data_IF_825917521717
#
_entry.id   IF_825917521717
#
_cell.length_a   1.000
_cell.length_b   1.000
_cell.length_c   1.000
_cell.angle_alpha   90.00
_cell.angle_beta   90.00
_cell.angle_gamma   90.00
#
_symmetry.space_group_name_H-M   'P 1'
#
loop_
_entity.id
_entity.type
_entity.pdbx_description
1 polymer ?
#
# COMPACT_ATOMS: atom_id res chain seq x y z
N UNK A 1 35.93 12.69 12.34
CA UNK A 1 36.23 11.96 11.17
C UNK A 1 35.42 12.33 10.19
N UNK A 2 35.20 12.03 8.79
CA UNK A 2 33.97 12.91 7.91
C UNK A 2 33.15 11.33 8.26
N UNK A 3 31.70 11.55 8.23
CA UNK A 3 30.36 10.64 8.49
C UNK A 3 30.61 9.98 7.14
N UNK A 4 30.36 8.68 7.02
CA UNK A 4 30.29 8.06 5.43
C UNK A 4 28.93 7.56 5.11
N UNK A 5 28.42 8.43 4.00
CA UNK A 5 26.99 8.10 3.65
C UNK A 5 26.70 6.98 3.36
N UNK A 6 27.58 6.29 2.50
CA UNK A 6 27.43 4.64 2.16
C UNK A 6 26.43 3.85 3.35
N UNK A 7 27.01 4.13 4.40
CA UNK A 7 26.91 3.30 6.01
C UNK A 7 25.78 4.21 6.43
N UNK A 8 24.09 3.43 5.89
CA UNK A 8 23.37 3.67 6.50
C UNK A 8 22.07 2.73 6.83
N UNK A 9 21.47 2.52 7.66
CA UNK A 9 20.58 1.69 8.43
C UNK A 9 19.03 2.34 9.01
N UNK A 10 17.81 1.91 8.13
CA UNK A 10 16.77 2.73 9.08
C UNK A 10 16.11 0.97 9.55
N UNK A 11 15.95 1.07 11.28
CA UNK A 11 15.02 0.52 11.88
C UNK A 11 13.88 0.90 12.18
N UNK A 12 12.22 0.24 11.86
CA UNK A 12 11.13 0.69 12.16
C UNK A 12 10.37 -0.52 12.88
N UNK A 13 9.65 0.19 13.93
CA UNK A 13 8.62 -0.68 14.46
C UNK A 13 7.14 0.10 15.11
N UNK A 14 6.48 -0.58 14.80
CA UNK A 14 4.86 -0.09 15.24
C UNK A 14 5.07 0.29 16.59
N UNK A 15 4.18 1.66 17.28
CA UNK A 15 4.38 2.14 18.64
C UNK A 15 2.95 1.17 19.60
N UNK A 16 3.03 0.90 20.55
CA UNK A 16 1.61 0.82 21.29
C UNK A 16 1.37 1.61 21.77
N UNK A 17 2.06 2.74 21.77
CA UNK A 17 1.47 4.24 22.69
C UNK A 17 2.05 5.22 21.83
N UNK A 18 1.62 6.08 21.23
CA UNK A 18 2.09 7.19 20.62
C UNK A 18 2.96 7.91 20.88
N UNK A 19 3.91 7.96 20.13
CA UNK A 19 5.20 8.84 20.52
C UNK A 19 5.81 8.30 21.72
N UNK A 20 5.61 7.08 22.16
CA UNK A 20 6.39 5.85 22.80
C UNK A 20 7.36 5.10 22.27
N UNK A 21 8.79 5.97 22.74
CA UNK A 21 9.67 4.76 21.85
C UNK A 21 9.56 3.17 22.14
N UNK A 22 9.31 2.36 21.43
CA UNK A 22 9.45 0.79 21.02
C UNK A 22 10.66 -0.04 21.29
N UNK A 23 11.83 1.07 21.15
CA UNK A 23 13.52 0.28 20.89
C UNK A 23 13.12 -0.64 19.99
N UNK A 24 13.18 0.32 18.64
CA UNK A 24 13.60 -0.84 17.46
C UNK A 24 15.11 -1.73 17.34
N UNK A 25 15.10 -3.20 16.90
CA UNK A 25 16.43 -3.35 17.02
C UNK A 25 16.75 -4.04 15.75
N UNK A 26 18.32 -4.03 15.21
CA UNK A 26 18.70 -4.46 13.77
C UNK A 26 18.33 -5.62 13.27
N UNK A 27 17.92 -6.82 14.28
CA UNK A 27 17.73 -8.48 14.22
C UNK A 27 16.26 -8.29 13.58
N UNK A 28 15.06 -7.65 14.08
CA UNK A 28 13.98 -7.77 14.05
C UNK A 28 13.20 -6.57 12.95
N UNK A 29 13.68 -5.06 13.08
CA UNK A 29 13.32 -4.21 12.61
C UNK A 29 14.04 -3.28 11.39
N UNK A 30 15.01 -3.89 11.11
CA UNK A 30 16.22 -3.47 10.52
C UNK A 30 14.76 -3.55 8.34
N UNK A 31 15.43 -2.50 8.05
CA UNK A 31 14.49 -2.54 6.91
C UNK A 31 15.37 -2.77 5.84
N UNK A 32 14.76 -3.56 4.41
CA UNK A 32 15.76 -2.97 3.17
C UNK A 32 15.32 -1.87 2.60
N UNK A 33 16.45 -0.93 1.91
CA UNK A 33 15.74 0.23 1.50
C UNK A 33 16.94 0.83 0.30
N UNK A 34 16.01 1.04 -0.64
CA UNK A 34 16.99 2.34 -1.35
C UNK A 34 16.35 3.91 -1.23
N UNK A 35 16.85 4.77 -1.92
CA UNK A 35 16.78 6.47 -2.26
C UNK A 35 16.25 6.65 -0.82
N UNK A 36 17.11 6.17 0.27
CA UNK A 36 16.79 6.95 1.57
C UNK A 36 17.43 8.57 2.00
N UNK A 37 16.38 9.45 1.79
CA UNK A 37 16.94 11.03 2.11
C UNK A 37 16.05 11.06 3.74
N UNK A 38 16.70 11.56 4.46
CA UNK A 38 16.57 11.90 5.64
C UNK A 38 16.56 13.40 5.77
N UNK A 39 15.55 14.19 6.08
CA UNK A 39 15.42 15.62 6.71
C UNK A 39 15.39 15.53 8.12
N UNK A 40 16.57 15.37 9.31
CA UNK A 40 16.71 15.22 10.73
C UNK A 40 16.17 16.43 11.62
N UNK A 41 15.51 17.38 10.55
CA UNK A 41 15.02 18.63 11.44
C UNK A 41 14.74 19.77 10.69
N UNK A 42 13.26 19.30 10.27
CA UNK A 42 12.09 20.68 9.65
C UNK A 42 11.79 21.59 10.83
N UNK A 43 12.22 23.05 10.45
CA UNK A 43 11.68 24.23 11.34
C UNK A 43 10.54 25.05 10.71
N UNK A 44 9.40 24.84 11.68
CA UNK A 44 8.51 25.70 11.03
C UNK A 44 9.14 27.03 11.66
N UNK A 45 9.32 28.33 10.91
CA UNK A 45 9.83 29.55 11.35
C UNK A 45 9.01 30.90 11.11
N UNK A 46 8.56 31.82 12.29
CA UNK A 46 7.66 32.51 12.28
C UNK A 46 9.13 34.23 12.06
N UNK A 47 8.53 34.84 11.25
CA UNK A 47 9.51 35.77 10.64
C UNK A 47 9.47 37.18 11.42
N UNK A 48 10.24 37.57 12.36
CA UNK A 48 10.05 39.24 12.89
C UNK A 48 10.30 39.83 12.21
N UNK A 49 9.19 40.54 11.60
CA UNK A 49 9.09 41.85 10.72
C UNK A 49 9.50 43.11 11.63
N UNK A 50 10.24 43.11 12.31
CA UNK A 50 11.21 44.69 12.19
C UNK A 50 11.42 45.18 11.40
N UNK A 51 11.12 46.48 11.44
CA UNK A 51 11.47 48.46 11.05
C UNK A 51 12.36 48.46 11.13
N UNK A 52 13.57 48.64 10.10
CA UNK A 52 14.70 48.58 10.29
C UNK A 52 14.74 50.07 8.80
N UNK A 53 15.90 50.69 9.45
CA UNK A 53 16.31 51.79 8.51
C UNK A 53 17.64 51.46 7.97
N UNK A 54 17.86 50.00 7.12
CA UNK A 54 18.55 49.52 6.24
C UNK A 54 17.97 48.45 5.66
N UNK A 55 17.97 47.76 4.43
CA UNK A 55 17.97 47.01 3.52
C UNK A 55 18.87 45.75 4.38
N UNK A 56 18.02 44.65 4.87
CA UNK A 56 18.54 42.95 4.95
C UNK A 56 17.15 42.02 5.32
N UNK A 57 17.62 41.01 5.92
CA UNK A 57 16.35 39.96 6.02
C UNK A 57 16.53 40.03 7.70
N UNK A 58 15.03 39.76 8.36
CA UNK A 58 15.32 39.54 9.41
C UNK A 58 14.93 38.50 10.57
N UNK A 59 15.88 38.59 11.38
CA UNK A 59 15.40 37.40 12.69
C UNK A 59 13.98 36.72 12.58
N UNK A 60 14.49 35.15 12.61
CA UNK A 60 13.00 34.27 12.59
C UNK A 60 13.06 34.05 14.11
N UNK A 61 11.64 32.93 14.25
CA UNK A 61 12.13 32.89 15.63
C UNK A 61 10.90 31.20 15.32
N UNK A 62 11.57 30.43 15.83
CA UNK A 62 10.99 29.07 16.04
C UNK A 62 9.63 28.58 16.58
N UNK A 63 8.86 28.52 15.65
CA UNK A 63 7.38 27.72 15.80
C UNK A 63 6.98 25.75 15.98
N UNK A 64 7.77 25.45 15.60
CA UNK A 64 7.74 23.95 15.27
C UNK A 64 8.63 23.47 15.04
N UNK A 65 9.40 21.92 15.68
CA UNK A 65 10.39 21.15 14.82
C UNK A 65 9.31 19.73 14.61
N UNK A 66 9.99 19.05 13.89
CA UNK A 66 9.27 17.67 13.20
C UNK A 66 10.85 17.23 12.31
N UNK A 67 10.74 15.44 11.88
CA UNK A 67 11.70 15.15 11.45
C UNK A 67 11.11 14.15 10.05
N UNK A 68 11.36 14.28 8.83
CA UNK A 68 11.15 13.95 8.02
C UNK A 68 11.83 12.45 7.14
N UNK A 69 11.64 11.23 7.16
CA UNK A 69 12.33 10.77 6.10
C UNK A 69 11.55 10.43 4.83
N UNK A 70 12.45 9.56 3.87
CA UNK A 70 11.75 9.50 2.66
C UNK A 70 12.34 7.89 1.97
N UNK A 71 12.01 7.19 1.85
CA UNK A 71 12.89 5.55 0.89
C UNK A 71 12.08 5.03 0.41
N UNK A 72 12.98 4.02 -0.68
CA UNK A 72 11.80 2.82 -1.55
C UNK A 72 12.43 1.97 -1.05
N UNK A 73 11.50 0.69 -1.13
CA UNK A 73 11.30 -0.43 -0.61
C UNK A 73 11.15 -1.18 -1.36
N UNK A 74 11.47 -2.27 -1.75
CA UNK A 74 11.36 -3.66 -2.91
C UNK A 74 9.85 -3.90 -2.77
N UNK A 75 8.89 -4.19 -3.61
CA UNK A 75 7.43 -4.99 -3.49
C UNK A 75 8.15 -6.54 -3.82
N UNK A 76 8.22 -7.33 -2.84
CA UNK A 76 7.80 -9.10 -2.56
C UNK A 76 7.09 -9.48 -1.69
N UNK A 77 6.70 -10.70 -1.78
CA UNK A 77 5.91 -11.15 -0.44
C UNK A 77 7.04 -11.38 0.64
N UNK A 78 6.76 -12.29 1.69
CA UNK A 78 7.62 -12.33 2.71
C UNK A 78 8.74 -14.11 2.81
N UNK A 79 8.15 -15.10 1.33
CA UNK A 79 8.48 -16.13 1.35
C UNK A 79 7.74 -17.15 1.84
N UNK A 80 7.11 -16.72 2.96
CA UNK A 80 5.97 -17.95 3.28
C UNK A 80 4.76 -17.11 3.49
N UNK A 81 3.68 -18.07 2.96
CA UNK A 81 2.24 -18.34 3.30
C UNK A 81 1.54 -17.41 4.14
N UNK A 82 0.88 -16.62 4.51
CA UNK A 82 0.62 -15.89 5.31
C UNK A 82 1.28 -15.54 6.38
N UNK A 83 2.53 -15.16 6.27
CA UNK A 83 3.57 -14.35 7.02
C UNK A 83 3.84 -13.18 6.67
N UNK A 84 3.45 -11.96 7.24
CA UNK A 84 3.43 -11.02 7.00
C UNK A 84 4.92 -10.54 6.56
N UNK A 85 4.79 -9.48 4.82
CA UNK A 85 6.34 -9.23 4.78
C UNK A 85 6.66 -8.10 5.94
N UNK A 86 8.43 -7.52 5.56
CA UNK A 86 9.02 -7.30 6.78
C UNK A 86 9.06 -5.57 6.35
N UNK A 87 8.41 -4.96 5.47
CA UNK A 87 7.63 -3.91 5.13
C UNK A 87 6.30 -3.50 5.90
N UNK A 88 5.60 -4.60 6.09
CA UNK A 88 4.06 -4.58 6.61
C UNK A 88 3.98 -2.66 8.05
N UNK A 89 4.93 -3.35 8.88
CA UNK A 89 4.84 -2.24 9.60
C UNK A 89 4.78 -0.49 9.12
N UNK A 90 5.31 -0.58 7.71
CA UNK A 90 5.43 0.73 7.23
C UNK A 90 4.35 1.00 6.55
N UNK A 91 3.36 0.01 5.61
CA UNK A 91 2.25 0.18 5.23
C UNK A 91 1.10 0.26 6.25
N UNK A 92 1.22 -0.30 7.31
CA UNK A 92 0.37 0.18 8.96
C UNK A 92 0.61 1.92 9.09
N UNK A 93 1.65 1.86 9.29
CA UNK A 93 1.70 3.84 9.59
C UNK A 93 1.44 4.53 8.42
N UNK A 94 1.30 4.02 7.27
CA UNK A 94 0.23 4.82 6.20
C UNK A 94 -1.05 4.30 6.39
N UNK A 95 -1.91 4.40 7.13
CA UNK A 95 -3.13 4.22 6.71
C UNK A 95 -3.99 3.28 6.52
N UNK A 96 -2.91 2.16 6.43
CA UNK A 96 -3.73 0.52 6.38
C UNK A 96 -3.72 -0.19 7.98
N UNK A 97 -4.70 -1.09 7.59
CA UNK A 97 -5.25 -2.34 8.35
C UNK A 97 -4.53 -3.84 7.63
N UNK A 98 -3.57 -4.45 8.77
CA UNK A 98 -3.56 -5.56 8.46
C UNK A 98 -4.13 -6.97 8.66
N UNK A 99 -5.10 -7.40 8.29
CA UNK A 99 -5.63 -8.43 8.39
C UNK A 99 -4.52 -10.10 7.72
N UNK A 100 -4.82 -10.81 8.78
CA UNK A 100 -3.50 -11.96 8.39
C UNK A 100 -5.32 -13.16 8.24
N UNK A 101 -4.80 -14.39 7.61
CA UNK A 101 -5.35 -15.41 7.41
C UNK A 101 -4.15 -16.17 7.50
N UNK A 102 -3.95 -17.42 9.20
CA UNK A 102 -2.78 -17.93 9.22
C UNK A 102 -3.02 -19.34 8.68
N UNK A 103 -4.20 -19.81 8.24
CA UNK A 103 -4.83 -21.42 8.07
C UNK A 103 -5.59 -21.20 6.72
N UNK A 104 -5.51 -21.80 5.64
CA UNK A 104 -6.33 -21.37 4.31
C UNK A 104 -7.55 -22.01 4.88
N UNK A 105 -8.87 -21.14 4.22
CA UNK A 105 -10.44 -22.27 4.40
C UNK A 105 -10.62 -22.62 2.99
N UNK A 106 -10.63 -24.23 2.71
CA UNK A 106 -11.46 -24.52 1.73
C UNK A 106 -12.45 -25.37 2.08
N UNK A 107 -13.30 -25.14 1.26
CA UNK A 107 -14.46 -26.23 1.27
C UNK A 107 -15.57 -26.39 0.14
N UNK A 108 -16.66 -26.74 0.30
CA UNK A 108 -17.62 -26.66 -0.68
C UNK A 108 -18.90 -25.71 -0.82
N UNK A 109 -19.05 -25.04 -1.28
CA UNK A 109 -20.10 -23.65 -0.67
C UNK A 109 -21.26 -24.21 -0.09
N UNK A 110 -22.21 -23.82 0.97
CA UNK A 110 -23.17 -23.95 1.34
C UNK A 110 -24.64 -23.47 0.47
N UNK A 111 -24.11 -21.98 -0.27
CA UNK A 111 -25.07 -21.69 -1.17
C UNK A 111 -24.11 -20.77 -2.15
N UNK A 112 -24.82 -20.49 -3.50
CA UNK A 112 -23.76 -19.55 -4.03
C UNK A 112 -24.92 -18.45 -5.06
N UNK A 113 -24.29 -17.78 -5.87
CA UNK A 113 -25.18 -16.41 -6.17
C UNK A 113 -24.57 -15.71 -7.56
N UNK A 114 -24.75 -14.86 -7.60
CA UNK A 114 -24.14 -13.80 -9.21
C UNK A 114 -22.80 -12.86 -8.23
N UNK A 115 -23.20 -12.76 -7.01
CA UNK A 115 -22.07 -12.03 -6.38
C UNK A 115 -21.65 -12.87 -4.99
N UNK A 116 -21.96 -13.49 -4.77
CA UNK A 116 -22.30 -14.19 -2.89
C UNK A 116 -21.73 -15.42 -3.25
N UNK A 117 -20.99 -16.32 -2.27
CA UNK A 117 -20.67 -17.47 -1.51
C UNK A 117 -21.11 -17.83 -0.20
N UNK A 118 -21.39 -18.86 0.15
CA UNK A 118 -21.90 -19.22 1.41
C UNK A 118 -20.28 -20.49 1.88
N UNK A 119 -19.93 -19.68 3.03
CA UNK A 119 -19.01 -20.54 3.47
C UNK A 119 -19.09 -22.03 4.05
N UNK A 120 -18.58 -23.20 4.37
CA UNK A 120 -19.00 -24.02 5.07
C UNK A 120 -18.60 -23.85 6.74
N UNK A 121 -18.61 -25.05 7.43
CA UNK A 121 -18.92 -25.20 8.98
C UNK A 121 -16.75 -25.02 8.71
N UNK A 122 -16.11 -24.50 9.34
CA UNK A 122 -14.71 -23.53 9.61
C UNK A 122 -14.25 -22.44 9.17
N UNK A 123 -15.19 -21.76 8.38
CA UNK A 123 -15.66 -20.41 8.11
C UNK A 123 -15.63 -19.45 9.64
N UNK A 124 -15.03 -18.12 9.81
CA UNK A 124 -15.07 -17.34 11.09
C UNK A 124 -16.53 -16.96 11.51
N UNK A 125 -16.98 -17.25 12.43
CA UNK A 125 -18.12 -16.51 12.72
C UNK A 125 -18.30 -14.97 12.87
N UNK A 126 -17.33 -14.20 12.72
CA UNK A 126 -16.59 -12.67 12.81
C UNK A 126 -17.13 -12.24 11.39
N UNK A 127 -17.89 -11.17 11.82
CA UNK A 127 -17.98 -10.14 10.27
C UNK A 127 -16.95 -9.56 9.97
N UNK A 128 -16.85 -9.44 8.53
CA UNK A 128 -15.39 -8.83 8.38
C UNK A 128 -13.91 -9.86 7.80
N UNK A 129 -14.23 -10.54 8.79
CA UNK A 129 -12.73 -11.26 8.70
C UNK A 129 -12.25 -12.00 7.55
N UNK A 130 -12.74 -11.92 6.25
CA UNK A 130 -12.36 -12.23 5.40
C UNK A 130 -12.68 -11.31 4.20
N UNK A 131 -12.55 -9.66 4.45
CA UNK A 131 -12.77 -8.56 3.72
C UNK A 131 -11.92 -8.33 3.03
N UNK A 132 -10.92 -8.14 2.07
CA UNK A 132 -10.01 -7.69 1.07
C UNK A 132 -9.51 -9.01 0.33
N UNK A 133 -9.85 -10.16 1.09
CA UNK A 133 -9.07 -11.30 0.60
C UNK A 133 -9.57 -12.55 -0.88
N UNK A 134 -8.37 -12.52 -1.25
CA UNK A 134 -8.97 -13.32 -2.65
C UNK A 134 -9.69 -14.73 -2.29
N UNK A 135 -10.81 -15.22 -3.04
CA UNK A 135 -11.45 -16.08 -2.85
C UNK A 135 -11.14 -16.90 -4.41
N UNK A 136 -10.60 -18.19 -4.50
CA UNK A 136 -10.66 -18.88 -5.83
C UNK A 136 -11.56 -20.19 -5.87
N UNK A 137 -11.62 -20.21 -6.87
CA UNK A 137 -12.97 -20.96 -7.08
C UNK A 137 -12.15 -22.64 -7.91
N UNK A 138 -12.37 -23.63 -6.83
CA UNK A 138 -11.41 -24.78 -7.60
C UNK A 138 -11.72 -26.03 -8.06
N UNK A 139 -13.13 -26.19 -7.79
CA UNK A 139 -14.17 -27.05 -8.42
C UNK A 139 -15.56 -26.94 -8.91
N UNK A 140 -16.53 -27.71 -9.33
CA UNK A 140 -17.64 -27.88 -9.35
C UNK A 140 -18.38 -26.12 -10.12
N UNK A 141 -19.03 -25.49 -10.11
CA UNK A 141 -19.97 -24.26 -10.75
C UNK A 141 -18.76 -23.59 -10.87
N UNK A 142 -18.78 -22.36 -11.82
CA UNK A 142 -17.60 -21.31 -11.67
C UNK A 142 -16.19 -21.76 -11.13
N UNK A 143 -15.79 -23.02 -11.88
CA UNK A 143 -13.96 -23.55 -10.97
C UNK A 143 -13.43 -22.59 -12.41
N UNK A 144 -11.78 -22.39 -11.52
CA UNK A 144 -11.16 -21.44 -12.47
C UNK A 144 -11.58 -19.91 -12.14
N UNK A 145 -12.26 -19.30 -11.71
CA UNK A 145 -12.71 -17.98 -11.41
C UNK A 145 -12.24 -17.69 -9.85
N UNK A 146 -11.80 -16.35 -10.14
CA UNK A 146 -11.32 -15.87 -8.53
C UNK A 146 -12.26 -14.35 -8.60
N UNK A 147 -12.54 -14.49 -6.87
CA UNK A 147 -12.84 -12.97 -6.66
C UNK A 147 -12.08 -12.06 -5.56
N UNK A 148 -13.04 -11.01 -4.69
CA UNK A 148 -12.10 -10.32 -3.74
C UNK A 148 -13.40 -10.37 -3.19
N UNK A 149 -13.45 -10.51 -1.73
CA UNK A 149 -14.26 -10.32 -0.69
C UNK A 149 -14.59 -8.79 -0.53
N UNK A 150 -15.63 -8.70 -0.82
CA UNK A 150 -16.07 -7.00 -0.50
C UNK A 150 -16.63 -6.78 1.02
N UNK A 151 -17.46 -7.61 1.36
CA UNK A 151 -18.36 -7.63 2.75
C UNK A 151 -18.62 -9.35 2.93
N UNK A 152 -18.41 -9.56 4.55
CA UNK A 152 -18.54 -10.52 4.96
C UNK A 152 -19.26 -10.93 5.99
N UNK A 153 -20.34 -11.78 6.22
CA UNK A 153 -21.37 -11.52 6.99
C UNK A 153 -20.71 -12.61 8.16
N UNK A 154 -20.47 -12.77 8.96
CA UNK A 154 -20.14 -14.14 9.97
C UNK A 154 -21.08 -15.11 10.64
N UNK A 155 -22.41 -14.43 10.92
CA UNK A 155 -23.61 -15.03 11.63
C UNK A 155 -24.09 -15.81 10.21
N UNK A 156 -23.87 -15.80 9.12
CA UNK A 156 -24.58 -16.20 8.19
C UNK A 156 -23.53 -17.05 7.45
N UNK A 157 -22.05 -16.63 7.33
CA UNK A 157 -20.95 -17.31 6.35
C UNK A 157 -20.95 -16.82 5.43
N UNK A 158 -21.61 -15.85 4.50
CA UNK A 158 -22.02 -15.27 3.48
C UNK A 158 -20.74 -14.13 3.00
N UNK A 159 -19.91 -14.48 1.97
CA UNK A 159 -19.31 -13.45 1.35
C UNK A 159 -20.11 -13.16 0.11
N UNK A 160 -19.68 -11.43 0.19
CA UNK A 160 -20.21 -10.70 -1.14
C UNK A 160 -18.66 -10.39 -1.94
N UNK A 161 -18.91 -10.63 -3.22
CA UNK A 161 -17.79 -10.17 -4.29
C UNK A 161 -17.69 -8.84 -4.42
N UNK A 162 -16.35 -8.26 -4.85
CA UNK A 162 -16.71 -6.55 -5.63
C UNK A 162 -17.54 -6.91 -6.52
N UNK A 163 -16.74 -8.18 -7.73
CA UNK A 163 -17.31 -8.15 -8.83
C UNK A 163 -18.07 -9.45 -8.87
N UNK A 164 -19.18 -9.55 -9.89
CA UNK A 164 -19.95 -10.78 -10.21
C UNK A 164 -18.79 -11.82 -10.76
N UNK A 165 -19.10 -13.05 -10.49
CA UNK A 165 -18.53 -13.98 -10.61
C UNK A 165 -19.46 -14.38 -12.28
N UNK A 166 -18.53 -14.38 -13.35
CA UNK A 166 -18.79 -14.79 -14.71
C UNK A 166 -19.78 -16.13 -14.65
N UNK A 167 -19.47 -16.93 -13.96
CA UNK A 167 -20.21 -18.32 -14.06
C UNK A 167 -21.21 -18.05 -12.17
N UNK A 168 -22.25 -17.88 -11.73
CA UNK A 168 -22.15 -17.51 -11.07
C UNK A 168 -21.97 -18.93 -10.03
N UNK A 169 -22.06 -18.68 -8.97
CA UNK A 169 -21.49 -20.02 -7.72
C UNK A 169 -22.56 -20.34 -7.25
N UNK A 170 -22.45 -21.78 -6.55
CA UNK A 170 -23.52 -22.75 -6.73
C UNK A 170 -23.18 -23.59 -5.42
N UNK A 171 -24.20 -24.98 -4.89
CA UNK A 171 -23.76 -25.62 -3.70
C UNK A 171 -22.55 -26.44 -4.07
N UNK A 172 -22.37 -26.69 -5.28
CA UNK A 172 -20.97 -27.36 -6.05
C UNK A 172 -19.70 -26.49 -5.91
N UNK A 173 -19.79 -25.66 -5.65
CA UNK A 173 -18.60 -24.77 -6.47
C UNK A 173 -17.66 -24.76 -4.48
N UNK A 174 -16.69 -25.95 -5.31
CA UNK A 174 -15.20 -26.07 -4.01
C UNK A 174 -14.81 -24.76 -4.30
N UNK A 175 -14.32 -24.00 -3.37
CA UNK A 175 -13.49 -22.57 -2.90
C UNK A 175 -12.51 -22.74 -1.95
N UNK A 176 -11.72 -22.14 -2.17
CA UNK A 176 -10.33 -21.58 -1.51
C UNK A 176 -9.94 -20.24 -1.28
N UNK A 177 -9.96 -20.09 -0.10
CA UNK A 177 -8.82 -18.63 0.42
C UNK A 177 -7.96 -19.26 0.88
N UNK A 178 -6.68 -18.90 0.41
CA UNK A 178 -4.92 -19.44 0.68
C UNK A 178 -4.91 -18.41 1.75
N UNK A 179 -4.06 -19.03 2.55
CA UNK A 179 -3.03 -17.92 3.63
C UNK A 179 -2.54 -16.82 3.03
N UNK A 180 -3.20 -15.60 3.21
CA UNK A 180 -2.92 -14.50 2.79
C UNK A 180 -2.76 -13.38 3.97
N UNK A 181 -1.93 -12.50 3.81
CA UNK A 181 -1.89 -11.06 4.38
C UNK A 181 -2.65 -10.15 3.60
N UNK A 182 -3.71 -9.41 4.14
CA UNK A 182 -4.19 -8.28 3.77
C UNK A 182 -4.17 -6.98 3.98
N UNK A 183 -3.79 -5.78 3.26
CA UNK A 183 -3.53 -4.41 3.48
C UNK A 183 -4.97 -3.63 3.03
N UNK A 184 -5.61 -3.16 3.85
CA UNK A 184 -6.47 -1.94 3.23
C UNK A 184 -6.98 -0.96 4.40
N UNK A 185 -7.05 0.53 3.42
CA UNK A 185 -7.10 1.54 4.38
C UNK A 185 -8.19 1.55 5.19
N UNK A 186 -7.55 2.24 6.32
CA UNK A 186 -8.81 2.89 7.19
C UNK A 186 -9.15 4.17 7.71
N UNK A 187 -9.98 5.06 8.11
CA UNK A 187 -10.06 6.07 8.57
C UNK A 187 -10.34 6.58 9.57
N UNK A 188 -9.91 5.49 10.42
CA UNK A 188 -9.51 6.02 12.20
C UNK A 188 -8.68 5.01 12.67
N UNK A 189 -8.43 5.25 13.89
CA UNK A 189 -7.42 3.99 14.72
C UNK A 189 -6.28 3.94 14.15
N UNK A 190 -6.15 5.06 13.64
CA UNK A 190 -4.73 5.27 12.48
C UNK A 190 -3.14 5.18 14.15
N UNK A 191 -2.57 4.12 13.14
CA UNK A 191 -0.75 3.55 14.01
C UNK A 191 -0.24 4.06 13.88
N UNK A 192 0.83 4.40 14.75
CA UNK A 192 2.52 5.34 14.51
C UNK A 192 3.73 4.33 14.65
N UNK A 193 4.54 4.51 14.07
CA UNK A 193 5.86 4.35 14.19
C UNK A 193 6.64 4.60 14.45
N UNK A 194 7.61 4.26 15.22
CA UNK A 194 8.66 4.54 15.69
C UNK A 194 9.74 4.03 14.15
N UNK A 195 11.13 5.48 13.55
CA UNK A 195 11.65 5.19 12.77
C UNK A 195 12.85 5.26 13.82
N UNK A 196 14.13 4.82 13.56
CA UNK A 196 15.46 4.78 13.51
C UNK A 196 15.79 5.01 12.14
N UNK A 197 17.09 6.33 12.24
CA UNK A 197 18.21 6.37 10.95
C UNK A 197 19.25 6.16 11.36
N UNK A 198 19.80 5.73 11.41
CA UNK A 198 21.46 5.46 11.66
C UNK A 198 22.05 6.19 10.12
N UNK A 199 23.01 7.37 10.45
CA UNK A 199 24.19 7.34 9.27
C UNK A 199 25.34 7.39 10.20
N UNK A 200 25.89 6.26 9.54
CA UNK A 200 27.11 5.64 10.31
C UNK A 200 27.70 5.96 11.85
N UNK A 201 28.15 6.51 12.58
CA UNK A 201 27.56 6.84 14.05
C UNK A 201 27.04 7.80 14.48
N UNK A 202 26.16 8.31 14.03
CA UNK A 202 24.77 9.69 14.46
C UNK A 202 23.66 8.83 14.10
N UNK A 203 22.46 8.60 15.36
CA UNK A 203 21.07 8.00 15.14
C UNK A 203 20.32 9.41 15.43
N UNK A 204 19.30 9.26 13.98
CA UNK A 204 18.27 10.38 14.27
C UNK A 204 17.02 9.52 14.81
N UNK A 205 15.93 9.66 15.57
CA UNK A 205 14.65 8.98 15.95
C UNK A 205 13.44 9.80 15.77
N UNK A 206 12.51 9.11 14.48
CA UNK A 206 11.38 9.73 14.16
C UNK A 206 10.24 9.05 15.54
N UNK A 207 10.00 9.62 16.39
CA UNK A 207 8.65 9.02 17.14
C UNK A 207 7.24 9.57 16.44
N UNK A 208 6.32 8.49 16.98
CA UNK A 208 4.91 9.34 16.31
C UNK A 208 4.70 9.55 14.80
N UNK A 209 5.38 8.60 14.25
CA UNK A 209 5.64 8.44 12.60
C UNK A 209 4.58 8.02 11.98
N UNK A 210 3.86 8.85 11.21
CA UNK A 210 2.61 8.51 9.66
C UNK A 210 2.96 9.07 9.10
N UNK A 211 2.75 8.68 7.49
CA UNK A 211 3.07 8.77 6.36
C UNK A 211 2.46 8.12 5.22
N UNK A 212 2.23 8.31 4.17
CA UNK A 212 2.09 8.05 3.20
C UNK A 212 2.68 6.87 2.00
N UNK A 213 2.15 6.13 1.47
CA UNK A 213 2.89 5.64 0.08
C UNK A 213 2.54 5.08 -0.97
N UNK A 214 2.99 5.43 -2.16
CA UNK A 214 3.11 5.02 -3.34
C UNK A 214 3.46 3.86 -3.73
N UNK A 215 2.90 2.81 -4.82
CA UNK A 215 3.53 1.88 -5.54
C UNK A 215 4.18 2.60 -7.16
N UNK A 216 5.38 1.92 -7.88
CA UNK A 216 5.07 2.08 -8.64
C UNK A 216 5.84 0.67 -9.39
N UNK A 217 4.87 -0.24 -10.10
CA UNK A 217 5.47 -1.09 -11.28
C UNK A 217 5.14 -0.54 -12.47
N UNK A 218 6.57 -0.87 -12.91
CA UNK A 218 7.13 -0.38 -14.26
C UNK A 218 7.51 -1.94 -15.12
N UNK A 219 7.41 -2.32 -16.04
CA UNK A 219 7.49 -3.72 -17.07
C UNK A 219 8.92 -3.69 -17.22
N UNK A 220 9.51 -4.49 -17.22
CA UNK A 220 11.11 -5.02 -17.35
C UNK A 220 12.04 -4.26 -15.61
N UNK A 221 10.67 -3.80 -15.17
CA UNK A 221 11.32 -2.99 -13.96
C UNK A 221 10.65 -3.99 -12.15
N UNK A 222 11.89 -3.50 -11.38
CA UNK A 222 11.56 -3.98 -10.25
C UNK A 222 10.39 -2.95 -9.21
N UNK A 223 8.91 -3.52 -9.28
CA UNK A 223 8.13 -2.60 -8.63
C UNK A 223 8.55 -2.31 -6.95
N UNK A 224 8.29 -1.18 -7.01
CA UNK A 224 8.93 -0.72 -5.78
C UNK A 224 7.16 0.24 -4.47
N UNK A 225 7.55 0.47 -3.43
CA UNK A 225 7.16 0.70 -2.13
C UNK A 225 7.54 2.14 -2.42
N UNK A 226 7.36 3.34 -2.54
CA UNK A 226 8.11 4.99 -1.88
C UNK A 226 7.35 5.34 -0.56
N UNK A 227 7.37 5.32 0.40
CA UNK A 227 7.52 5.55 1.84
C UNK A 227 7.88 7.47 2.07
N UNK A 228 7.02 8.25 2.47
CA UNK A 228 7.71 9.15 2.89
C UNK A 228 6.90 9.52 3.82
N UNK A 229 7.41 9.35 5.28
CA UNK A 229 6.78 9.55 7.39
C UNK A 229 7.28 10.94 7.19
N UNK A 230 6.69 11.74 8.26
CA UNK A 230 6.93 12.47 9.04
C UNK A 230 6.50 12.30 10.89
N UNK A 231 7.23 12.84 11.36
CA UNK A 231 7.59 12.24 12.50
C UNK A 231 8.18 13.45 13.93
N UNK A 232 7.68 13.16 15.24
CA UNK A 232 8.44 13.92 16.05
C UNK A 232 10.05 13.82 16.05
N UNK A 233 10.14 15.35 16.19
CA UNK A 233 11.68 15.21 16.34
C UNK A 233 12.35 15.29 18.04
N UNK A 234 13.44 14.08 17.88
CA UNK A 234 14.46 13.59 18.88
C UNK A 234 15.62 14.04 18.74
N UNK A 235 16.47 14.81 19.85
CA UNK A 235 17.77 15.22 19.27
C UNK A 235 18.75 13.69 19.40
N UNK A 236 19.10 14.31 17.84
CA UNK A 236 20.46 13.45 17.36
C UNK A 236 21.33 12.71 18.43
N UNK A 237 21.84 11.56 18.43
CA UNK A 237 22.35 10.56 19.19
C UNK A 237 23.98 9.90 18.68
N UNK A 238 24.68 9.99 18.95
CA UNK A 238 25.83 8.96 18.44
C UNK A 238 25.76 7.36 19.52
N UNK A 239 25.48 6.60 18.21
CA UNK A 239 25.49 5.32 18.29
C UNK A 239 26.04 4.27 17.61
N UNK A 240 26.65 3.70 17.76
CA UNK A 240 26.95 2.32 16.93
C UNK A 240 26.57 1.64 15.69
N UNK A 241 26.91 1.43 14.61
CA UNK A 241 25.77 0.73 13.98
C UNK A 241 24.76 -0.28 14.46
N UNK A 242 24.13 -0.55 13.87
CA UNK A 242 23.40 -1.51 14.36
C UNK A 242 23.68 -2.72 13.51
N UNK A 243 23.63 -3.99 14.20
CA UNK A 243 23.88 -5.21 13.54
C UNK A 243 22.13 -5.72 12.94
N UNK A 244 22.43 -5.65 11.42
CA UNK A 244 20.78 -6.10 10.72
C UNK A 244 20.73 -7.10 10.19
N UNK A 245 19.59 -7.47 10.00
CA UNK A 245 18.86 -9.08 10.03
C UNK A 245 18.21 -8.69 8.66
N UNK A 246 18.05 -8.94 7.57
CA UNK A 246 16.98 -8.61 6.26
C UNK A 246 16.58 -9.95 5.41
N UNK A 247 16.35 -10.98 6.74
CA UNK A 247 16.13 -12.48 5.48
C UNK A 247 14.24 -12.19 5.56
N UNK A 248 14.07 -11.39 5.84
CA UNK A 248 12.62 -10.80 5.79
C UNK A 248 12.19 -10.27 4.81
N UNK A 249 13.16 -10.00 3.73
CA UNK A 249 12.90 -9.13 2.36
C UNK A 249 13.20 -10.43 1.58
N UNK A 250 12.73 -11.20 0.57
CA UNK A 250 12.99 -11.73 -0.26
C UNK A 250 13.20 -11.45 -1.71
N UNK A 251 14.39 -11.75 -2.29
CA UNK A 251 14.43 -11.23 -3.98
C UNK A 251 13.25 -10.86 -4.62
N UNK A 252 13.09 -9.84 -5.09
CA UNK A 252 11.67 -9.01 -6.13
C UNK A 252 12.23 -9.66 -7.35
N UNK A 253 10.97 -9.94 -7.85
CA UNK A 253 11.10 -10.06 -9.44
C UNK A 253 10.27 -9.25 -10.25
N UNK A 254 11.08 -9.09 -11.74
CA UNK A 254 10.99 -7.92 -12.28
C UNK A 254 9.66 -8.23 -13.14
N UNK A 255 8.65 -6.97 -13.11
CA UNK A 255 7.15 -6.93 -14.10
C UNK A 255 7.60 -7.69 -15.68
N UNK A 256 7.57 -8.77 -15.84
CA UNK A 256 6.77 -9.24 -16.95
C UNK A 256 5.84 -10.54 -16.81
N UNK A 257 5.52 -10.88 -18.75
CA UNK A 257 4.65 -11.70 -18.41
C UNK A 257 4.44 -12.90 -17.50
N UNK A 258 5.67 -13.58 -17.79
CA UNK A 258 5.99 -14.68 -16.64
C UNK A 258 5.69 -14.87 -15.18
N UNK A 259 5.97 -13.27 -14.20
CA UNK A 259 5.76 -13.09 -13.18
C UNK A 259 4.67 -12.38 -12.66
N UNK A 260 4.43 -11.50 -13.73
CA UNK A 260 2.87 -10.59 -13.45
C UNK A 260 1.69 -11.23 -14.66
N UNK A 261 0.13 -11.36 -13.62
CA UNK A 261 -0.94 -12.22 -13.90
C UNK A 261 -2.30 -11.53 -13.55
N UNK A 262 -3.29 -11.55 -14.36
CA UNK A 262 -4.28 -11.05 -13.92
C UNK A 262 -4.80 -9.34 -14.27
N UNK A 263 -4.35 -8.84 -15.05
CA UNK A 263 -4.16 -7.49 -15.15
C UNK A 263 -5.80 -7.32 -15.75
N UNK A 264 -6.13 -6.15 -14.97
CA UNK A 264 -7.44 -5.55 -15.08
C UNK A 264 -7.25 -4.44 -15.53
N UNK A 265 -7.69 -3.38 -16.47
CA UNK A 265 -7.66 -2.08 -16.36
C UNK A 265 -9.37 -1.70 -17.08
N UNK A 266 -10.05 -0.94 -15.77
CA UNK A 266 -10.85 0.05 -16.00
C UNK A 266 -12.17 -1.53 -16.31
N UNK A 267 -12.02 -2.53 -15.89
CA UNK A 267 -12.83 -3.67 -15.95
C UNK A 267 -12.69 -4.42 -17.30
N UNK A 268 -11.65 -4.31 -18.17
CA UNK A 268 -11.06 -4.43 -19.36
C UNK A 268 -9.70 -5.47 -19.18
N UNK A 269 -10.15 -6.34 -18.73
CA UNK A 269 -9.43 -7.79 -18.82
C UNK A 269 -7.98 -8.05 -19.73
N UNK A 270 -8.52 -7.65 -20.99
CA UNK A 270 -6.87 -7.98 -21.79
C UNK A 270 -6.06 -6.77 -22.05
N UNK A 271 -6.13 -6.15 -21.13
CA UNK A 271 -5.26 -4.78 -21.28
C UNK A 271 -3.75 -5.49 -21.11
N UNK A 272 -3.20 -4.57 -21.90
CA UNK A 272 -1.78 -5.09 -21.82
C UNK A 272 -0.52 -3.16 -21.55
N UNK A 273 -0.50 -3.66 -20.38
CA UNK A 273 0.39 -2.46 -19.26
C UNK A 273 1.93 -2.20 -19.21
N UNK A 274 1.99 -1.52 -19.67
CA UNK A 274 4.06 -0.96 -19.61
C UNK A 274 3.85 -0.08 -17.89
N UNK A 275 2.75 0.57 -17.51
CA UNK A 275 3.38 0.87 -16.29
C UNK A 275 2.46 1.41 -15.28
N UNK A 276 2.60 1.20 -14.12
CA UNK A 276 1.10 1.42 -13.57
C UNK A 276 2.09 2.39 -11.76
N UNK A 277 1.31 3.02 -11.43
CA UNK A 277 1.54 3.84 -10.13
C UNK A 277 0.31 4.24 -9.55
N UNK A 278 0.42 3.79 -8.41
CA UNK A 278 -0.89 4.23 -7.51
C UNK A 278 -0.26 4.79 -6.19
N UNK A 279 -0.55 6.20 -5.43
CA UNK A 279 -0.25 6.66 -4.52
C UNK A 279 -1.50 6.84 -3.56
N UNK A 280 -1.04 6.40 -2.21
CA UNK A 280 -2.64 6.72 -1.01
C UNK A 280 -2.99 7.64 -0.97
N UNK A 281 -1.57 9.00 -1.01
CA UNK A 281 -2.17 10.22 -1.19
C UNK A 281 -2.42 10.80 0.13
N UNK A 282 -2.20 10.35 1.45
CA UNK A 282 -2.03 10.45 2.71
C UNK A 282 -1.66 11.92 2.97
N UNK A 283 -2.85 12.83 3.60
CA UNK A 283 -2.22 14.19 3.68
C UNK A 283 -1.95 14.26 5.33
N UNK A 284 -0.85 13.90 5.47
CA UNK A 284 0.03 13.61 6.81
C UNK A 284 0.29 15.43 7.50
N UNK A 285 -0.21 15.71 8.50
CA UNK A 285 0.03 17.10 9.27
C UNK A 285 0.46 16.61 10.75
N UNK A 286 1.89 17.19 10.62
CA UNK A 286 2.48 17.75 11.79
C UNK A 286 1.57 18.50 12.78
N UNK A 287 1.28 18.76 13.87
CA UNK A 287 0.65 19.82 14.45
C UNK A 287 1.06 20.33 16.15
N UNK A 288 1.55 21.38 16.10
CA UNK A 288 1.86 21.95 17.24
C UNK A 288 1.16 23.00 17.79
N UNK A 289 0.23 23.26 18.02
CA UNK A 289 -1.30 24.04 19.00
C UNK A 289 -0.72 24.16 20.58
N UNK A 290 -1.26 24.95 20.79
CA UNK A 290 -0.97 25.89 22.36
C UNK A 290 -1.96 25.25 23.17
N UNK A 291 -1.63 24.50 24.21
CA UNK A 291 -2.34 24.09 25.31
C UNK A 291 -2.45 22.26 24.66
N UNK A 292 -2.12 21.99 23.77
CA UNK A 292 -1.99 20.42 23.24
C UNK A 292 -0.82 19.49 23.23
N UNK A 293 -0.79 18.36 22.65
CA UNK A 293 0.58 17.93 22.85
C UNK A 293 0.87 17.80 21.14
N UNK A 294 2.26 17.71 20.98
CA UNK A 294 2.53 17.64 19.63
C UNK A 294 2.83 15.98 18.70
N UNK A 295 1.69 16.05 17.76
CA UNK A 295 1.64 14.88 17.12
C UNK A 295 1.61 15.18 15.49
N UNK A 296 1.58 14.21 14.84
CA UNK A 296 1.43 13.57 13.87
C UNK A 296 0.16 13.30 13.45
N UNK A 297 -0.55 13.67 12.46
CA UNK A 297 -2.36 13.28 11.96
C UNK A 297 -2.17 13.41 10.83
N UNK A 298 -3.04 12.02 10.77
CA UNK A 298 -3.73 11.51 8.86
C UNK A 298 -4.74 12.38 8.81
N UNK A 299 -5.36 13.56 8.33
CA UNK A 299 -6.27 14.17 8.20
C UNK A 299 -7.59 14.13 7.10
N UNK A 300 -6.75 13.27 5.36
CA UNK A 300 -7.69 13.03 4.85
C UNK A 300 -6.77 12.05 4.05
N UNK A 301 -7.20 11.32 2.59
CA UNK A 301 -6.67 10.71 1.99
C UNK A 301 -7.32 10.79 0.46
N UNK A 302 -6.68 11.08 -0.58
CA UNK A 302 -6.79 10.99 -1.95
C UNK A 302 -6.58 10.03 -2.66
N UNK A 303 -6.63 8.88 -3.01
CA UNK A 303 -5.78 8.25 -3.42
C UNK A 303 -5.96 8.34 -5.17
N UNK A 304 -4.64 8.27 -6.00
CA UNK A 304 -4.44 8.36 -7.47
C UNK A 304 -4.09 7.95 -7.74
N UNK A 305 -3.39 8.02 -8.77
CA UNK A 305 -2.68 6.71 -10.06
C UNK A 305 -2.78 7.26 -11.39
N UNK A 306 -1.88 6.57 -12.10
CA UNK A 306 -1.43 6.85 -13.91
C UNK A 306 -1.48 5.16 -14.11
N UNK A 307 -1.67 4.77 -14.83
CA UNK A 307 -1.59 3.73 -15.89
C UNK A 307 -1.55 4.20 -17.55
N UNK A 308 -0.49 3.16 -17.93
CA UNK A 308 -0.34 3.42 -19.32
C UNK A 308 -0.80 1.98 -19.63
N UNK A 309 -1.27 1.66 -21.12
CA UNK A 309 -1.46 0.71 -21.63
C UNK A 309 -1.31 0.05 -23.02
N UNK A 310 -1.04 -0.34 -23.77
CA UNK A 310 -1.50 -0.59 -25.18
C UNK A 310 -3.09 -0.07 -25.71
N UNK A 311 -2.50 0.88 -26.76
CA UNK A 311 -3.93 1.90 -27.17
C UNK A 311 -4.65 0.52 -27.87
N UNK A 312 -5.97 0.46 -27.94
CA UNK A 312 -7.35 -0.71 -28.10
C UNK A 312 -7.91 0.48 -28.99
N UNK A 313 -8.25 -0.76 -30.60
CA UNK A 313 -9.17 0.61 -31.15
C UNK A 313 -10.61 -0.01 -30.38
N UNK A 314 -11.58 1.34 -30.70
CA UNK A 314 -12.71 1.23 -30.22
C UNK A 314 -13.16 0.47 -29.86
N UNK A 315 -13.14 -0.74 -30.80
CA UNK A 315 -13.84 -2.11 -31.04
C UNK A 315 -13.63 -3.07 -29.98
N UNK A 316 -12.94 -2.98 -29.86
CA UNK A 316 -12.16 -3.65 -28.58
C UNK A 316 -12.61 -3.46 -27.15
N UNK A 317 -11.94 -1.90 -27.08
CA UNK A 317 -12.72 -1.40 -25.73
C UNK A 317 -12.98 0.69 -25.96
N UNK A 318 -13.98 0.57 -25.69
CA UNK A 318 -14.46 2.57 -25.55
C UNK A 318 -13.77 2.80 -24.66
N UNK A 319 -12.57 3.13 -24.34
CA UNK A 319 -12.13 4.01 -23.59
C UNK A 319 -12.68 5.79 -23.18
N UNK A 320 -12.72 6.37 -24.70
CA UNK A 320 -13.50 7.47 -24.98
C UNK A 320 -14.70 7.85 -24.34
N UNK A 321 -15.73 6.79 -24.39
CA UNK A 321 -16.64 6.88 -23.89
C UNK A 321 -16.92 7.03 -22.00
N UNK A 322 -16.14 5.73 -21.82
CA UNK A 322 -15.80 5.56 -20.22
C UNK A 322 -15.26 6.58 -19.95
N UNK A 323 -14.63 7.45 -20.01
CA UNK A 323 -13.50 8.55 -19.69
C UNK A 323 -14.95 9.85 -19.98
N UNK A 324 -15.22 9.62 -20.66
CA UNK A 324 -15.90 11.32 -21.04
C UNK A 324 -17.71 11.10 -20.02
N UNK A 325 -17.84 10.08 -19.71
CA UNK A 325 -18.75 9.44 -18.74
C UNK A 325 -18.45 9.32 -17.60
N UNK A 326 -17.53 9.09 -16.88
CA UNK A 326 -17.06 8.95 -15.88
C UNK A 326 -17.31 7.53 -15.15
N UNK A 327 -17.26 6.68 -16.31
CA UNK A 327 -17.72 5.20 -15.80
C UNK A 327 -16.56 4.80 -15.37
N UNK A 328 -16.81 4.16 -13.71
CA UNK A 328 -16.20 3.42 -12.78
C UNK A 328 -15.91 2.59 -13.75
N UNK A 329 -14.41 1.57 -13.18
CA UNK A 329 -14.06 0.44 -13.75
C UNK A 329 -12.99 -0.63 -12.49
N UNK A 330 -13.11 -1.44 -12.27
CA UNK A 330 -11.96 -2.26 -11.50
C UNK A 330 -10.81 -2.26 -12.44
N UNK A 331 -9.72 -2.06 -11.29
CA UNK A 331 -8.47 -2.55 -11.84
C UNK A 331 -8.20 -3.43 -10.90
N UNK A 332 -7.27 -4.70 -11.41
CA UNK A 332 -6.15 -5.64 -10.58
C UNK A 332 -4.93 -6.28 -11.20
N UNK A 333 -3.85 -6.32 -10.39
CA UNK A 333 -3.24 -7.19 -11.37
C UNK A 333 -2.44 -7.93 -9.96
N UNK A 334 -1.54 -8.97 -10.23
CA UNK A 334 -0.71 -10.13 -8.82
C UNK A 334 0.50 -10.11 -9.89
N UNK A 335 1.29 -9.88 -8.99
CA UNK A 335 2.78 -10.04 -9.56
C UNK A 335 3.42 -11.04 -8.55
N UNK A 336 4.10 -12.07 -8.84
CA UNK A 336 4.56 -13.02 -8.27
C UNK A 336 3.82 -14.52 -8.63
N UNK A 337 4.82 -15.63 -8.33
CA UNK A 337 4.38 -17.16 -9.36
C UNK A 337 4.16 -18.36 -7.65
N UNK A 338 5.16 -18.30 -7.22
CA UNK A 338 5.30 -18.79 -5.55
C UNK A 338 4.09 -18.68 -4.49
N UNK A 339 3.54 -19.05 -3.80
CA UNK A 339 2.82 -18.86 -2.45
C UNK A 339 3.71 -18.29 -0.93
N UNK A 340 3.50 -17.03 -0.45
CA UNK A 340 3.95 -16.22 0.55
C UNK A 340 4.79 -15.32 -0.73
N UNK A 341 4.43 -15.45 -1.50
CA UNK A 341 5.45 -14.13 -2.59
C UNK A 341 4.47 -13.91 -3.94
N UNK A 342 3.71 -13.70 -3.59
CA UNK A 342 2.47 -13.32 -4.39
C UNK A 342 1.77 -11.91 -4.24
N UNK A 343 2.31 -10.83 -4.73
CA UNK A 343 1.76 -9.43 -4.28
C UNK A 343 0.80 -9.14 -5.41
N UNK A 344 -1.01 -8.88 -4.79
CA UNK A 344 -1.78 -8.23 -5.55
C UNK A 344 -2.09 -6.97 -5.51
N UNK A 345 -2.63 -6.38 -6.37
CA UNK A 345 -2.97 -5.03 -6.23
C UNK A 345 -4.40 -4.93 -6.24
N UNK A 346 -5.56 -4.50 -5.60
CA UNK A 346 -6.96 -4.49 -6.36
C UNK A 346 -7.51 -3.24 -5.88
N UNK A 347 -8.10 -2.67 -7.14
CA UNK A 347 -8.94 -0.97 -6.65
C UNK A 347 -10.57 -1.68 -7.18
N UNK A 348 -11.38 -1.90 -6.08
CA UNK A 348 -12.95 -2.31 -7.27
C UNK A 348 -13.21 -1.00 -7.91
N UNK A 349 -13.18 -0.27 -7.89
CA UNK A 349 -13.66 0.95 -8.53
C UNK A 349 -11.97 2.04 -9.05
N UNK A 350 -12.43 2.44 -9.87
CA UNK A 350 -11.37 3.55 -10.45
C UNK A 350 -12.05 4.26 -11.86
N UNK A 351 -11.73 5.80 -11.71
CA UNK A 351 -12.03 6.49 -12.84
C UNK A 351 -10.84 7.15 -13.21
N UNK A 352 -10.89 7.08 -14.52
CA UNK A 352 -9.89 7.28 -15.47
C UNK A 352 -10.02 8.89 -15.82
N UNK A 353 -8.84 9.22 -16.28
CA UNK A 353 -9.03 10.84 -16.92
C UNK A 353 -7.65 11.22 -17.55
N UNK A 354 -8.13 12.33 -17.94
CA UNK A 354 -6.63 12.97 -18.59
C UNK A 354 -6.19 11.70 -19.64
N UNK A 355 -6.64 11.29 -21.07
CA UNK A 355 -5.60 10.46 -21.73
C UNK A 355 -4.70 11.18 -22.88
N UNK A 356 -3.82 10.10 -22.97
CA UNK A 356 -3.13 10.64 -23.86
C UNK A 356 -2.29 10.00 -24.43
N UNK A 357 -1.37 9.89 -25.58
CA UNK A 357 -0.78 9.09 -26.37
C UNK A 357 0.28 8.92 -25.87
N UNK A 358 0.91 7.82 -26.19
CA UNK A 358 2.21 8.08 -25.99
C UNK A 358 3.46 6.96 -26.49
N UNK A 359 4.46 7.32 -27.27
CA UNK A 359 4.93 6.12 -27.98
C UNK A 359 6.02 4.84 -26.97
N UNK A 360 5.87 3.78 -26.99
CA UNK A 360 7.02 2.94 -26.54
C UNK A 360 7.30 1.43 -27.96
N UNK A 361 8.29 1.53 -27.89
CA UNK A 361 8.74 0.83 -29.06
C UNK A 361 8.16 0.59 -30.75
N UNK A 362 7.58 2.09 -30.87
CA UNK A 362 6.85 2.14 -32.24
C UNK A 362 5.89 1.90 -31.93
N UNK A 363 4.98 1.55 -30.55
CA UNK A 363 3.86 1.11 -30.70
C UNK A 363 2.95 2.07 -29.27
N UNK A 364 1.71 2.67 -30.02
CA UNK A 364 0.97 3.89 -29.72
C UNK A 364 0.54 3.13 -28.10
N UNK A 365 0.58 3.57 -27.02
CA UNK A 365 0.43 3.51 -25.48
C UNK A 365 -0.62 4.35 -25.56
N UNK A 366 -1.67 4.37 -24.69
CA UNK A 366 -2.70 5.02 -24.14
C UNK A 366 -2.29 5.34 -22.73
N UNK A 367 -1.78 6.56 -22.00
CA UNK A 367 -1.46 7.18 -20.69
C UNK A 367 -2.92 7.40 -20.08
N UNK A 368 -3.18 7.11 -18.80
CA UNK A 368 -4.13 7.44 -18.21
C UNK A 368 -3.80 8.15 -17.05
N UNK A 369 -4.79 9.19 -16.05
CA UNK A 369 -4.54 9.50 -14.59
C UNK A 369 -5.95 8.64 -13.99
N UNK A 370 -5.58 8.10 -12.85
CA UNK A 370 -6.29 6.81 -12.09
C UNK A 370 -6.78 7.30 -10.95
N UNK A 371 -7.95 7.95 -10.27
CA UNK A 371 -8.96 8.29 -9.64
C UNK A 371 -9.02 6.80 -8.69
N UNK A 372 -9.16 6.54 -7.82
CA UNK A 372 -9.59 5.30 -6.66
C UNK A 372 -10.34 5.65 -6.10
N UNK A 373 -11.76 4.80 -6.27
CA UNK A 373 -12.57 5.66 -5.36
C UNK A 373 -13.36 4.39 -4.50
N UNK A 374 -13.94 4.48 -2.92
CA UNK A 374 -14.33 3.26 -2.08
C UNK A 374 -16.01 2.70 -2.55
N UNK A 375 -15.64 1.80 -2.41
CA UNK A 375 -17.07 1.29 -2.86
C UNK A 375 -18.28 0.89 -1.86
N UNK A 376 -17.20 0.38 -0.97
CA UNK A 376 -17.82 -0.17 0.27
C UNK A 376 -17.37 0.46 1.72
N UNK A 377 -16.49 1.32 1.57
CA UNK A 377 -15.93 2.13 2.36
C UNK A 377 -14.37 1.49 2.77
N UNK A 378 -13.23 2.69 2.30
CA UNK A 378 -11.88 2.10 2.88
C UNK A 378 -11.55 1.22 2.34
N UNK A 379 -12.13 0.84 1.28
CA UNK A 379 -11.66 -0.46 -0.29
C UNK A 379 -11.43 -0.15 -1.55
N UNK A 380 -10.86 1.14 -1.67
CA UNK A 380 -10.38 2.13 -2.50
C UNK A 380 -9.12 1.31 -3.34
N UNK A 381 -8.59 1.22 -2.61
CA UNK A 381 -6.98 0.19 -3.13
C UNK A 381 -6.88 -0.81 -1.43
N UNK A 382 -6.75 -2.23 -2.23
CA UNK A 382 -6.55 -3.39 -1.22
C UNK A 382 -4.91 -4.16 -1.96
N UNK A 383 -4.20 -4.28 -1.07
CA UNK A 383 -2.47 -5.03 -1.07
C UNK A 383 -3.02 -6.09 -0.54
N UNK A 384 -2.79 -7.19 -1.38
CA UNK A 384 -2.80 -8.86 -0.37
C UNK A 384 -1.51 -9.52 -1.21
N UNK A 385 -0.80 -10.43 -0.15
CA UNK A 385 0.04 -10.97 -0.39
C UNK A 385 -0.25 -12.42 -0.15
N UNK A 386 0.13 -13.19 -1.01
CA UNK A 386 -0.72 -15.07 -1.08
C UNK A 386 0.66 -15.78 -1.23
#
# INVERSE_FOLDING_TARGET
MSLLFRKRAILAKIETTYGVDPVPTGGSNAILMSNITVSPMEMNLAQRNNIKAYLGNNPSVLAAIYAKVSFDVEVAGSGTAGTAPGYGPLLRACALSETLLGTALTGTAAAGGANTIQFVAGASATDGTYVGMTVYITGGTGAGQSGVVQSYVGSTKTATMTAAWATPTDVTSVYNIPKQVVYQPVSSAFESIAIYCNVDSVRHILLGARGTVAIKASAQGVPMFSFTFTGLFLTPTDVTMPNVTLSAFQQPLAINNTNTSGLVVAGYAAAVGSDFSFDLANTVVFRSLVGGSENVVLTDRKPSGSITQEATTVAAKDWWTQIKNVTLGAFSMTHGTAAGNKVKIDAPAMQLTTPAYSDKDGITMLGTKADLIPVVGNDEITICIQ
#
